data_IF_329802519587
#
_entry.id   IF_329802519587
#
_cell.length_a   1.000
_cell.length_b   1.000
_cell.length_c   1.000
_cell.angle_alpha   90.00
_cell.angle_beta   90.00
_cell.angle_gamma   90.00
#
_symmetry.space_group_name_H-M   'P 1'
#
loop_
_entity.id
_entity.type
_entity.pdbx_description
1 polymer ?
#
# COMPACT_ATOMS: atom_id res chain seq x y z
N UNK A 1 5.73 -10.01 -2.58
CA UNK A 1 6.17 -8.37 -1.63
C UNK A 1 5.51 -9.07 -0.27
N UNK A 2 6.93 -9.07 0.69
CA UNK A 2 6.32 -8.83 1.97
C UNK A 2 5.67 -7.68 2.41
N UNK A 3 4.94 -8.06 3.70
CA UNK A 3 3.94 -7.72 4.69
C UNK A 3 4.74 -6.05 5.17
N UNK A 4 5.82 -6.33 5.50
CA UNK A 4 7.00 -5.47 6.17
C UNK A 4 7.59 -4.34 5.15
N UNK A 5 7.69 -5.21 3.72
CA UNK A 5 8.09 -4.13 2.78
C UNK A 5 6.31 -3.41 2.40
N UNK A 6 5.64 -3.64 2.37
CA UNK A 6 4.64 -2.96 2.03
C UNK A 6 4.44 -1.45 3.33
N UNK A 7 4.60 -1.85 4.45
CA UNK A 7 4.31 -1.16 5.51
C UNK A 7 5.32 -0.23 5.61
N UNK A 8 6.41 -0.49 5.11
CA UNK A 8 7.36 0.77 4.73
C UNK A 8 7.04 1.70 3.95
N UNK A 9 6.54 1.09 2.62
CA UNK A 9 5.83 1.80 1.72
C UNK A 9 4.84 2.88 1.85
N UNK A 10 4.06 2.27 2.51
CA UNK A 10 2.17 2.93 3.05
C UNK A 10 2.91 4.06 4.21
N UNK A 11 3.97 3.92 4.71
CA UNK A 11 4.54 4.63 5.95
C UNK A 11 5.09 5.63 5.50
N UNK A 12 5.93 5.98 4.24
CA UNK A 12 6.80 6.75 3.69
C UNK A 12 5.87 7.99 2.39
N UNK A 13 4.96 6.98 2.13
CA UNK A 13 3.89 7.76 1.07
C UNK A 13 3.14 8.46 2.35
N UNK A 14 3.01 8.23 3.00
CA UNK A 14 1.82 9.00 4.41
C UNK A 14 2.83 9.83 4.73
N UNK A 15 4.13 9.80 4.78
CA UNK A 15 5.36 11.18 5.57
C UNK A 15 5.52 11.65 4.60
N UNK A 16 5.41 11.48 3.38
CA UNK A 16 6.05 12.34 2.27
C UNK A 16 5.17 13.41 2.21
N UNK A 17 4.03 13.59 2.57
CA UNK A 17 2.29 14.28 2.58
C UNK A 17 2.27 15.04 1.38
N UNK A 18 3.27 13.87 -0.02
CA UNK A 18 2.71 14.44 -1.41
C UNK A 18 1.76 13.62 -2.13
N UNK A 19 0.36 14.46 -2.49
CA UNK A 19 -0.42 14.31 -3.03
C UNK A 19 -0.46 13.43 -4.13
N UNK A 20 1.20 13.76 -5.36
CA UNK A 20 1.11 12.97 -6.53
C UNK A 20 1.49 11.45 -6.31
N UNK A 21 2.13 11.39 -4.41
CA UNK A 21 2.53 9.88 -4.85
C UNK A 21 1.11 9.24 -3.78
N UNK A 22 0.63 10.01 -3.18
CA UNK A 22 -0.64 9.46 -3.07
C UNK A 22 -1.77 8.62 -4.31
N UNK A 23 -1.68 9.79 -4.98
CA UNK A 23 -2.71 8.88 -6.22
C UNK A 23 -2.04 8.32 -6.99
N UNK A 24 -0.78 8.07 -7.00
CA UNK A 24 0.11 7.01 -7.79
C UNK A 24 0.02 5.74 -6.89
N UNK A 25 0.21 5.97 -5.62
CA UNK A 25 -0.30 4.46 -5.01
C UNK A 25 -1.84 3.90 -4.95
N UNK A 26 -2.82 5.08 -5.66
CA UNK A 26 -3.77 4.62 -5.82
C UNK A 26 -4.21 3.94 -6.86
N UNK A 27 -3.52 4.36 -7.69
CA UNK A 27 -2.89 3.80 -9.23
C UNK A 27 -2.52 2.57 -9.42
N UNK A 28 -1.68 2.53 -7.83
CA UNK A 28 -1.20 0.92 -8.22
C UNK A 28 -2.20 0.12 -7.41
N UNK A 29 -3.24 0.58 -6.39
CA UNK A 29 -4.08 -0.16 -5.83
C UNK A 29 -5.44 -0.46 -6.83
N UNK A 30 -5.37 -0.10 -7.63
CA UNK A 30 -6.21 -0.15 -9.28
C UNK A 30 -5.59 -1.51 -9.97
N UNK A 31 -4.71 -1.97 -9.87
CA UNK A 31 -4.07 -3.15 -10.37
C UNK A 31 -4.01 -3.99 -9.79
N UNK A 32 -4.63 -4.19 -8.47
CA UNK A 32 -5.00 -5.24 -7.92
C UNK A 32 -6.07 -6.12 -8.62
N UNK A 33 -6.13 -7.47 -8.07
CA UNK A 33 -7.57 -8.57 -8.33
C UNK A 33 -8.39 -7.81 -8.15
N UNK A 34 -9.78 -7.83 -8.27
CA UNK A 34 -11.03 -7.45 -8.20
C UNK A 34 -11.69 -8.14 -6.65
N UNK A 35 -11.06 -9.14 -6.31
CA UNK A 35 -11.20 -10.22 -5.21
C UNK A 35 -10.57 -9.51 -3.97
N UNK A 36 -9.48 -9.05 -4.22
CA UNK A 36 -8.32 -8.55 -3.37
C UNK A 36 -8.74 -6.87 -2.99
N UNK A 37 -9.39 -6.22 -4.21
CA UNK A 37 -10.16 -5.27 -3.74
C UNK A 37 -11.12 -5.35 -3.44
N UNK A 38 -11.73 -5.97 -3.05
CA UNK A 38 -13.22 -6.33 -2.62
C UNK A 38 -12.93 -6.60 -1.28
N UNK A 39 -12.02 -7.64 -0.76
CA UNK A 39 -11.55 -7.54 0.79
C UNK A 39 -11.26 -6.56 1.41
N UNK A 40 -9.91 -5.90 0.35
CA UNK A 40 -9.65 -4.87 1.26
C UNK A 40 -10.62 -3.87 1.58
N UNK A 41 -11.75 -3.52 0.69
CA UNK A 41 -13.05 -2.82 1.45
C UNK A 41 -13.90 -3.35 2.51
N UNK A 42 -14.09 -4.26 2.46
CA UNK A 42 -14.32 -5.11 3.66
C UNK A 42 -13.70 -5.36 5.03
N UNK A 43 -12.29 -5.21 4.60
CA UNK A 43 -11.18 -5.43 5.90
C UNK A 43 -10.91 -3.59 6.48
N UNK A 44 -11.47 -2.92 5.35
CA UNK A 44 -11.24 -1.43 5.78
C UNK A 44 -12.53 -1.11 6.72
N UNK A 45 -14.15 -1.41 6.09
CA UNK A 45 -15.01 -1.12 7.20
C UNK A 45 -15.12 -1.59 8.33
N UNK A 46 -14.39 -2.32 8.58
CA UNK A 46 -14.23 -3.37 9.74
C UNK A 46 -13.54 -2.88 10.80
N UNK A 47 -12.55 -3.06 10.32
CA UNK A 47 -11.04 -2.29 11.16
C UNK A 47 -11.14 -0.53 11.42
N UNK A 48 -11.39 0.16 10.69
CA UNK A 48 -11.31 1.46 10.08
C UNK A 48 -12.81 2.20 10.11
N UNK A 49 -14.28 1.17 10.78
CA UNK A 49 -15.18 2.03 10.17
C UNK A 49 -15.52 3.41 9.84
N UNK A 50 -14.87 4.49 10.68
CA UNK A 50 -14.31 6.02 9.91
C UNK A 50 -14.79 6.23 8.87
N UNK A 51 -13.82 5.08 8.48
CA UNK A 51 -13.66 5.40 6.70
C UNK A 51 -11.90 5.82 6.36
N UNK A 52 -11.72 5.48 4.78
CA UNK A 52 -10.31 5.21 4.75
C UNK A 52 -10.80 6.80 3.92
N UNK A 53 -9.15 7.37 5.26
CA UNK A 53 -8.49 8.51 4.81
C UNK A 53 -8.53 9.08 3.50
N UNK A 54 -8.09 9.96 2.94
CA UNK A 54 -7.35 10.17 1.63
C UNK A 54 -6.30 10.50 2.04
N UNK A 55 -5.53 9.42 1.26
CA UNK A 55 -4.13 9.82 1.32
C UNK A 55 -4.09 11.01 1.00
N UNK A 56 -3.69 12.33 1.29
CA UNK A 56 -3.78 13.61 1.34
C UNK A 56 -2.18 14.42 2.13
N UNK A 57 -1.83 15.41 1.20
CA UNK A 57 -0.98 16.59 1.86
C UNK A 57 -1.00 16.49 3.35
N UNK A 58 -2.54 16.30 3.69
CA UNK A 58 -3.08 16.43 5.28
C UNK A 58 -3.19 15.19 6.17
N UNK A 59 -3.44 14.37 5.48
CA UNK A 59 -4.11 13.27 5.88
C UNK A 59 -3.12 11.75 5.77
N UNK A 60 -3.09 10.93 6.77
CA UNK A 60 -2.45 9.92 6.04
C UNK A 60 -2.75 8.79 5.78
N UNK A 61 -2.84 8.04 4.89
CA UNK A 61 -3.30 6.97 4.02
C UNK A 61 -4.34 5.96 5.01
N UNK A 62 -3.44 5.89 6.04
CA UNK A 62 -4.07 5.02 7.40
C UNK A 62 -4.15 5.62 8.58
N UNK A 63 -4.74 5.29 9.78
CA UNK A 63 -5.09 6.05 11.13
C UNK A 63 -3.85 5.64 11.72
N UNK A 64 -3.10 4.58 11.61
CA UNK A 64 -1.73 4.21 12.29
C UNK A 64 -1.01 2.70 11.61
N UNK A 65 -0.49 2.50 11.87
CA UNK A 65 0.36 1.37 11.57
C UNK A 65 0.03 0.33 11.98
N UNK A 66 -0.70 0.08 12.88
CA UNK A 66 -1.43 -1.20 13.58
C UNK A 66 -3.03 -1.20 12.78
N UNK A 67 -3.51 -0.25 12.36
CA UNK A 67 -4.75 -0.25 11.72
C UNK A 67 -4.18 -0.52 10.46
N UNK A 68 -3.31 -0.63 9.70
CA UNK A 68 -2.85 -1.02 8.17
C UNK A 68 -2.66 -2.39 8.75
N UNK A 69 -1.81 -3.15 9.39
CA UNK A 69 -1.10 -4.09 9.90
C UNK A 69 -2.10 -4.99 10.10
N UNK A 70 -3.24 -5.00 10.97
CA UNK A 70 -4.44 -5.64 10.83
C UNK A 70 -6.18 -5.70 9.39
N UNK A 71 -5.60 -4.72 8.94
CA UNK A 71 -5.88 -4.51 7.23
C UNK A 71 -5.88 -5.65 6.24
N UNK A 72 -3.89 -5.79 6.69
CA UNK A 72 -3.20 -6.48 5.69
C UNK A 72 -3.64 -8.48 5.95
N UNK A 73 -3.51 -8.25 7.61
CA UNK A 73 -4.14 -9.21 7.86
C UNK A 73 -5.38 -9.93 7.77
N UNK A 74 -6.39 -9.25 7.79
CA UNK A 74 -7.79 -9.32 7.48
C UNK A 74 -8.26 -9.78 5.77
N UNK A 75 -7.29 -9.09 5.14
CA UNK A 75 -6.76 -9.45 3.07
C UNK A 75 -5.99 -10.81 3.56
N UNK A 76 -5.10 -11.20 4.07
CA UNK A 76 -4.44 -12.19 3.78
C UNK A 76 -4.80 -13.43 4.32
N UNK A 77 -6.40 -13.91 5.26
CA UNK A 77 -6.83 -14.48 5.45
C UNK A 77 -8.18 -14.44 4.87
N UNK A 78 -8.70 -13.47 4.42
CA UNK A 78 -9.89 -13.45 3.45
C UNK A 78 -9.60 -13.91 1.83
N UNK A 79 -8.54 -14.07 1.29
CA UNK A 79 -7.75 -14.24 -0.03
C UNK A 79 -8.06 -15.35 -0.46
N UNK A 80 -8.51 -16.12 -1.21
CA UNK A 80 -8.30 -17.81 -1.51
C UNK A 80 -7.31 -17.62 -2.92
N UNK A 81 -6.61 -18.52 -3.13
CA UNK A 81 -5.39 -18.97 -3.85
C UNK A 81 -5.90 -17.86 -5.11
N UNK A 82 -4.46 -17.35 -5.52
CA UNK A 82 -5.18 -16.65 -6.94
C UNK A 82 -4.62 -17.27 -8.14
N UNK A 83 -5.81 -17.23 -9.31
CA UNK A 83 -5.67 -17.51 -10.93
C UNK A 83 -4.51 -16.88 -11.04
N UNK A 84 -4.22 -17.26 -12.26
CA UNK A 84 -2.59 -17.20 -12.96
C UNK A 84 -2.89 -15.83 -13.60
N UNK A 85 -3.70 -15.58 -14.16
CA UNK A 85 -4.23 -13.70 -14.70
C UNK A 85 -4.06 -13.01 -12.70
N UNK A 86 -4.53 -13.21 -11.69
CA UNK A 86 -4.81 -12.41 -10.61
C UNK A 86 -3.47 -12.17 -9.77
N UNK A 87 -2.53 -13.55 -10.24
CA UNK A 87 -1.30 -13.53 -9.61
C UNK A 87 -0.46 -12.52 -10.73
N UNK A 88 -0.97 -12.25 -11.83
CA UNK A 88 0.00 -11.38 -12.47
C UNK A 88 -0.77 -10.13 -12.07
N UNK A 89 -2.06 -9.54 -12.12
CA UNK A 89 -2.47 -8.82 -11.96
C UNK A 89 -1.38 -8.16 -10.42
N UNK A 90 -1.53 -9.15 -8.89
CA UNK A 90 -0.67 -9.01 -7.93
C UNK A 90 0.76 -8.63 -8.31
N UNK A 91 1.52 -9.11 -8.73
CA UNK A 91 3.31 -8.58 -9.80
C UNK A 91 2.70 -7.44 -9.89
N UNK A 92 1.86 -6.77 -11.16
CA UNK A 92 1.98 -5.53 -11.64
C UNK A 92 1.31 -4.34 -10.39
N UNK A 93 0.43 -4.98 -9.32
CA UNK A 93 0.51 -4.06 -8.51
C UNK A 93 2.09 -4.05 -7.31
N UNK A 94 2.91 -4.83 -6.92
CA UNK A 94 4.01 -4.72 -6.26
C UNK A 94 5.22 -3.97 -7.37
N UNK A 95 4.81 -4.31 -8.25
CA UNK A 95 6.27 -3.59 -9.15
C UNK A 95 5.48 -2.26 -9.34
N UNK A 96 4.53 -1.52 -9.51
CA UNK A 96 3.92 -0.37 -9.00
C UNK A 96 4.18 0.11 -7.80
N UNK A 97 3.99 -0.11 -6.57
CA UNK A 97 4.14 0.22 -5.37
C UNK A 97 5.69 0.16 -4.78
N UNK A 98 6.21 -1.00 -5.55
CA UNK A 98 8.11 -0.67 -5.37
C UNK A 98 8.43 -0.17 -6.45
N UNK A 99 8.63 0.75 -7.56
CA UNK A 99 8.55 1.57 -7.81
C UNK A 99 8.64 3.08 -7.56
N UNK A 100 7.23 3.34 -7.03
CA UNK A 100 6.79 4.48 -6.48
C UNK A 100 8.00 4.95 -4.91
N UNK A 101 8.42 3.70 -4.09
CA UNK A 101 8.92 3.61 -2.72
C UNK A 101 10.33 3.44 -2.94
N UNK A 102 11.12 3.18 -4.73
CA UNK A 102 12.56 3.61 -4.97
C UNK A 102 12.54 4.56 -5.55
N UNK A 103 11.43 5.37 -5.93
CA UNK A 103 12.07 6.16 -6.65
C UNK A 103 11.71 8.05 -5.61
N UNK A 104 10.97 7.69 -4.53
CA UNK A 104 10.78 8.46 -3.71
C UNK A 104 10.67 8.60 -1.89
N UNK A 105 11.25 7.18 -1.73
CA UNK A 105 11.36 7.05 -0.13
C UNK A 105 12.87 6.15 -0.10
N UNK A 106 13.33 5.58 -1.03
CA UNK A 106 14.69 4.96 -1.20
C UNK A 106 15.80 6.09 -1.23
N UNK A 107 15.74 7.26 -1.56
CA UNK A 107 16.78 8.50 -1.89
C UNK A 107 16.63 8.38 -0.10
N UNK A 108 16.80 8.02 0.83
CA UNK A 108 17.52 7.99 2.14
C UNK A 108 18.32 7.15 2.45
N UNK A 109 18.82 6.05 1.69
CA UNK A 109 19.66 4.97 1.98
C UNK A 109 21.09 5.01 0.86
N UNK A 110 21.02 6.00 -0.19
CA UNK A 110 22.42 5.53 -0.82
C UNK A 110 22.96 7.71 -1.05
N UNK A 111 22.93 8.57 0.23
CA UNK A 111 23.41 9.09 0.36
C UNK A 111 24.30 9.26 1.78
N UNK A 112 24.91 8.01 2.14
CA UNK A 112 26.12 7.99 2.76
C UNK A 112 27.11 7.19 1.97
N UNK A 113 27.79 7.46 1.31
CA UNK A 113 29.32 7.67 1.19
C UNK A 113 29.64 8.93 0.67
N UNK A 114 30.11 9.56 1.54
CA UNK A 114 31.74 10.69 1.36
C UNK A 114 32.62 9.47 1.80
N UNK A 115 33.44 9.50 1.10
CA UNK A 115 34.67 9.65 0.47
C UNK A 115 35.73 10.28 -0.92
#
# INVERSE_FOLDING_TARGET
>A
MTKSELEEIVRCLSESKNQRLCDRFQICNMMMPQQVKTTLFKCERVIDPSGKRRCSEKEKLYSSRDVFSKIFDCISQNTSTFTAEESRQMMEFETCARSLYIGNCKLVARGKKEH
#
